data_IF_279631513390
#
_entry.id   IF_279631513390
#
_cell.length_a   1.000
_cell.length_b   1.000
_cell.length_c   1.000
_cell.angle_alpha   90.00
_cell.angle_beta   90.00
_cell.angle_gamma   90.00
#
_symmetry.space_group_name_H-M   'P 1'
#
loop_
_entity.id
_entity.type
_entity.pdbx_description
1 polymer ?
#
# COMPACT_ATOMS: atom_id res chain seq x y z
N UNK A 1 -0.07 24.73 -19.15
CA UNK A 1 -1.03 24.65 -17.30
C UNK A 1 -2.38 24.26 -17.71
N UNK A 2 -2.89 23.28 -17.30
CA UNK A 2 -3.88 22.34 -17.35
C UNK A 2 -4.79 23.82 -16.21
N UNK A 3 -6.02 23.71 -16.60
CA UNK A 3 -7.00 24.40 -15.87
C UNK A 3 -8.24 23.39 -15.69
N UNK A 4 -8.45 23.19 -14.19
CA UNK A 4 -9.48 22.50 -13.59
C UNK A 4 -11.27 23.34 -13.27
N UNK A 5 -11.72 22.66 -13.80
CA UNK A 5 -13.67 23.38 -13.16
C UNK A 5 -14.16 22.44 -12.26
N UNK A 6 -14.58 22.86 -11.51
CA UNK A 6 -16.42 21.71 -10.76
C UNK A 6 -16.76 22.64 -10.14
N UNK A 7 -18.23 21.84 -9.85
CA UNK A 7 -19.06 22.95 -9.47
C UNK A 7 -18.88 23.21 -7.81
N UNK A 8 -18.46 22.89 -6.98
CA UNK A 8 -18.10 23.49 -5.79
C UNK A 8 -16.51 23.68 -5.54
N UNK A 9 -15.54 24.18 -4.54
CA UNK A 9 -14.47 24.52 -4.11
C UNK A 9 -13.75 22.98 -3.59
N UNK A 10 -14.53 22.79 -3.11
CA UNK A 10 -14.18 21.13 -2.29
C UNK A 10 -13.54 19.94 -3.65
N UNK A 11 -15.13 19.55 -4.49
CA UNK A 11 -14.95 19.21 -5.61
C UNK A 11 -13.26 19.76 -7.00
N UNK A 12 -13.74 20.63 -6.86
CA UNK A 12 -12.34 21.39 -7.34
C UNK A 12 -10.53 21.23 -6.97
N UNK A 13 -10.28 20.96 -5.67
CA UNK A 13 -9.43 20.60 -4.71
C UNK A 13 -8.93 19.14 -5.34
N UNK A 14 -10.13 18.62 -5.18
CA UNK A 14 -10.33 16.63 -5.35
C UNK A 14 -9.50 16.56 -6.75
N UNK A 15 -10.34 16.94 -7.80
CA UNK A 15 -10.10 16.98 -9.22
C UNK A 15 -8.60 17.13 -9.65
N UNK A 16 -8.06 18.75 -8.66
CA UNK A 16 -6.85 19.28 -8.47
C UNK A 16 -5.72 18.15 -8.25
N UNK A 17 -6.24 17.57 -7.33
CA UNK A 17 -5.28 16.75 -6.49
C UNK A 17 -5.05 15.15 -6.89
N UNK A 18 -5.93 14.73 -7.69
CA UNK A 18 -6.18 13.68 -8.98
C UNK A 18 -5.19 13.64 -10.21
N UNK A 19 -5.28 15.30 -10.44
CA UNK A 19 -4.44 15.22 -11.84
C UNK A 19 -3.31 15.84 -11.65
N UNK A 20 -2.64 16.06 -10.89
CA UNK A 20 -1.83 16.08 -9.76
C UNK A 20 -0.88 14.83 -9.90
N UNK A 21 -1.28 13.78 -9.10
CA UNK A 21 -1.06 12.51 -8.51
C UNK A 21 -1.07 11.84 -10.08
N UNK A 22 -1.65 12.10 -11.21
CA UNK A 22 -1.45 11.14 -12.49
C UNK A 22 -1.01 11.41 -13.06
N UNK A 23 -0.20 12.75 -12.82
CA UNK A 23 0.97 13.55 -14.03
C UNK A 23 2.27 12.94 -12.81
N UNK A 24 2.01 12.99 -12.18
CA UNK A 24 3.17 12.20 -11.19
C UNK A 24 3.94 11.17 -11.10
N UNK A 25 2.31 10.10 -11.40
CA UNK A 25 2.54 8.52 -11.33
C UNK A 25 2.97 8.63 -12.87
N UNK A 26 2.37 8.96 -14.14
CA UNK A 26 2.96 9.20 -15.67
C UNK A 26 4.24 9.36 -15.79
N UNK A 27 4.86 10.15 -14.75
CA UNK A 27 6.55 10.75 -15.07
C UNK A 27 7.41 9.39 -14.10
N UNK A 28 6.84 9.10 -13.26
CA UNK A 28 7.52 7.61 -12.54
C UNK A 28 7.12 6.28 -13.37
N UNK A 29 6.33 6.39 -14.17
CA UNK A 29 6.21 5.34 -15.21
C UNK A 29 7.38 5.61 -16.31
N UNK A 30 7.65 7.01 -16.51
CA UNK A 30 8.50 7.00 -17.98
C UNK A 30 9.77 7.00 -17.25
N UNK A 31 10.18 7.09 -16.69
CA UNK A 31 11.58 6.95 -15.82
C UNK A 31 12.01 5.36 -15.37
N UNK A 32 11.54 4.66 -14.86
CA UNK A 32 11.45 3.36 -14.61
C UNK A 32 10.77 2.10 -15.11
N UNK A 33 9.74 2.57 -15.86
CA UNK A 33 8.58 1.58 -16.63
C UNK A 33 7.41 1.58 -15.65
N UNK A 34 6.39 0.33 -16.28
CA UNK A 34 5.42 -0.53 -15.58
C UNK A 34 5.28 -1.50 -15.28
N UNK A 35 5.11 -1.72 -13.78
CA UNK A 35 4.51 -3.32 -13.59
C UNK A 35 3.22 -3.63 -13.81
N UNK A 36 2.74 -4.96 -13.51
CA UNK A 36 1.43 -5.39 -13.05
C UNK A 36 0.92 -4.87 -11.74
N UNK A 37 -0.53 -3.87 -11.58
CA UNK A 37 -0.76 -3.15 -10.78
C UNK A 37 -1.47 -4.03 -9.59
N UNK A 38 -1.64 -3.06 -8.56
CA UNK A 38 -2.72 -3.76 -7.28
C UNK A 38 -1.93 -5.00 -6.52
N UNK A 39 -0.56 -4.50 -6.63
CA UNK A 39 0.16 -5.21 -5.51
C UNK A 39 0.95 -6.80 -6.00
N UNK A 40 0.03 -7.06 -7.36
CA UNK A 40 0.54 -8.24 -8.03
C UNK A 40 2.16 -8.30 -8.35
N UNK A 41 3.01 -7.17 -8.83
CA UNK A 41 4.42 -7.08 -8.83
C UNK A 41 4.79 -7.78 -7.62
N UNK A 42 4.80 -7.19 -6.73
CA UNK A 42 4.99 -7.39 -4.92
C UNK A 42 5.33 -8.86 -4.71
N UNK A 43 3.78 -9.60 -5.08
CA UNK A 43 3.89 -10.66 -4.67
C UNK A 43 4.77 -11.82 -5.89
N UNK A 44 4.85 -11.39 -6.92
CA UNK A 44 5.26 -12.06 -7.73
C UNK A 44 6.83 -11.69 -7.84
N UNK A 45 7.61 -10.83 -7.22
CA UNK A 45 9.02 -10.54 -6.85
C UNK A 45 9.42 -11.00 -5.64
N UNK A 46 8.39 -11.35 -4.78
CA UNK A 46 8.55 -11.96 -3.47
C UNK A 46 8.81 -13.49 -3.87
N UNK A 47 7.80 -13.85 -4.20
CA UNK A 47 8.17 -15.36 -4.86
C UNK A 47 9.53 -16.03 -5.41
N UNK A 48 9.88 -15.11 -6.42
CA UNK A 48 11.21 -15.06 -7.40
C UNK A 48 12.34 -15.09 -6.31
N UNK A 49 12.24 -13.96 -5.46
CA UNK A 49 13.18 -13.78 -4.29
C UNK A 49 13.21 -15.28 -3.49
N UNK A 50 12.03 -15.45 -2.77
CA UNK A 50 12.04 -16.82 -2.27
C UNK A 50 12.52 -18.43 -2.67
N UNK A 51 12.52 -18.25 -4.08
CA UNK A 51 13.05 -19.50 -4.83
C UNK A 51 14.53 -19.22 -5.03
N UNK A 52 14.97 -17.87 -4.57
CA UNK A 52 16.61 -17.57 -4.72
C UNK A 52 17.77 -18.13 -4.14
N UNK A 53 16.96 -18.11 -3.12
CA UNK A 53 17.81 -18.54 -1.55
C UNK A 53 19.01 -17.45 -1.59
N UNK A 54 18.41 -16.20 -0.64
CA UNK A 54 19.34 -15.58 -0.22
C UNK A 54 20.37 -16.01 0.36
N UNK A 55 21.62 -15.97 0.02
CA UNK A 55 22.55 -16.15 1.28
C UNK A 55 22.96 -15.00 3.02
N UNK A 56 22.81 -15.40 3.39
CA UNK A 56 23.46 -14.64 4.57
C UNK A 56 24.92 -14.02 4.51
N UNK A 57 24.81 -12.59 4.84
CA UNK A 57 26.52 -11.93 5.00
C UNK A 57 27.56 -12.66 5.74
N UNK A 58 27.29 -13.07 6.39
CA UNK A 58 27.88 -14.44 7.17
C UNK A 58 27.54 -15.52 8.17
N UNK A 59 27.92 -16.08 8.71
CA UNK A 59 27.24 -17.64 9.33
C UNK A 59 26.29 -17.61 10.16
N UNK A 60 27.40 -16.47 11.39
CA UNK A 60 26.64 -16.12 12.41
C UNK A 60 25.69 -15.06 12.91
N UNK A 61 25.40 -14.96 11.39
CA UNK A 61 24.17 -13.97 11.92
C UNK A 61 23.02 -14.45 10.68
N UNK A 62 23.06 -16.34 10.22
CA UNK A 62 22.53 -17.00 9.32
C UNK A 62 21.12 -16.70 9.30
N UNK A 63 20.24 -17.13 10.54
CA UNK A 63 19.29 -17.21 11.27
C UNK A 63 18.63 -16.06 10.75
N UNK A 64 19.12 -14.77 11.88
CA UNK A 64 18.97 -13.86 12.47
C UNK A 64 17.95 -12.78 10.39
N UNK A 65 19.53 -13.29 10.24
CA UNK A 65 19.16 -12.87 8.03
C UNK A 65 17.81 -13.46 7.19
N UNK A 66 17.36 -15.00 7.68
CA UNK A 66 17.15 -15.96 7.44
C UNK A 66 15.33 -15.26 8.10
N UNK A 67 15.57 -14.88 8.73
CA UNK A 67 14.13 -14.63 9.72
C UNK A 67 13.69 -12.74 9.27
N UNK A 68 14.43 -12.14 9.28
CA UNK A 68 14.23 -10.67 8.32
C UNK A 68 13.75 -11.13 6.90
N UNK A 69 14.79 -11.68 6.22
CA UNK A 69 14.22 -12.62 4.86
C UNK A 69 12.27 -12.92 5.07
N UNK A 70 12.30 -13.89 5.66
CA UNK A 70 10.67 -14.36 5.52
C UNK A 70 9.95 -12.88 5.78
N UNK A 71 9.85 -12.50 7.00
CA UNK A 71 9.30 -11.03 7.40
C UNK A 71 8.59 -10.49 6.18
N UNK A 72 10.32 -9.74 5.77
CA UNK A 72 9.71 -8.87 4.46
C UNK A 72 9.33 -9.76 2.94
N UNK A 73 8.88 -10.86 2.72
CA UNK A 73 8.49 -11.50 2.22
C UNK A 73 6.98 -11.69 2.49
N UNK A 74 7.32 -11.73 3.59
CA UNK A 74 5.24 -12.04 4.16
C UNK A 74 4.56 -10.67 4.09
N UNK A 75 5.73 -9.49 4.10
CA UNK A 75 4.68 -8.29 4.17
C UNK A 75 4.73 -7.78 2.80
N UNK A 76 5.13 -8.40 1.81
CA UNK A 76 4.57 -8.08 0.56
C UNK A 76 3.19 -8.33 0.02
N UNK A 77 2.86 -9.51 0.71
CA UNK A 77 1.30 -9.81 0.31
C UNK A 77 0.26 -8.93 1.04
N UNK A 78 0.27 -7.57 2.12
CA UNK A 78 -0.37 -6.75 2.44
C UNK A 78 -0.90 -5.92 1.70
N UNK A 79 -0.54 -5.53 0.38
CA UNK A 79 -1.04 -4.47 -0.94
C UNK A 79 -2.16 -5.03 -0.88
N UNK A 80 -2.07 -6.87 -1.79
CA UNK A 80 -3.03 -7.43 -2.45
C UNK A 80 -4.30 -7.83 -1.71
N UNK A 81 -3.46 -7.86 -0.51
CA UNK A 81 -4.93 -8.10 0.92
C UNK A 81 -5.34 -7.58 1.24
N UNK A 82 -5.48 -6.28 1.48
CA UNK A 82 -5.83 -4.69 1.71
C UNK A 82 -6.82 -4.48 0.31
N UNK A 83 -6.66 -4.54 -0.65
CA UNK A 83 -6.94 -4.37 -2.22
C UNK A 83 -8.25 -5.37 -1.88
N UNK A 84 -8.23 -6.82 -1.78
CA UNK A 84 -8.82 -7.76 -1.75
C UNK A 84 -10.15 -7.24 -0.63
N UNK A 85 -9.48 -7.20 0.98
CA UNK A 85 -10.50 -6.73 1.76
C UNK A 85 -11.08 -5.53 1.78
N UNK A 86 -10.98 -4.43 0.61
CA UNK A 86 -11.61 -2.98 0.32
C UNK A 86 -12.63 -3.52 -0.55
N UNK A 87 -12.14 -4.68 -1.32
CA UNK A 87 -13.21 -4.98 -2.42
C UNK A 87 -15.03 -5.63 -1.87
N UNK A 88 -14.65 -5.81 -0.24
CA UNK A 88 -15.31 -6.32 0.18
C UNK A 88 -15.25 -7.88 0.28
N UNK A 89 -14.14 -8.67 0.21
CA UNK A 89 -13.80 -10.03 0.49
C UNK A 89 -13.01 -10.84 1.00
N UNK A 90 -13.20 -11.51 1.69
CA UNK A 90 -12.40 -12.30 2.83
C UNK A 90 -11.19 -13.18 2.17
N UNK A 91 -11.17 -13.91 0.91
CA UNK A 91 -10.71 -14.97 0.61
C UNK A 91 -9.40 -14.60 0.10
N UNK A 92 -8.76 -13.23 0.67
CA UNK A 92 -7.30 -12.51 -0.15
C UNK A 92 -6.44 -13.80 -0.18
N UNK A 93 -6.35 -14.69 0.25
CA UNK A 93 -5.22 -15.77 0.08
C UNK A 93 -5.68 -16.44 -0.49
N UNK A 94 -6.90 -17.20 -1.04
CA UNK A 94 -6.71 -17.33 -2.30
C UNK A 94 -6.57 -17.12 -3.40
N UNK A 95 -7.03 -15.97 -3.36
CA UNK A 95 -6.22 -14.66 -4.69
C UNK A 95 -4.52 -14.72 -5.02
N UNK A 96 -4.84 -14.57 -3.71
CA UNK A 96 -2.98 -14.78 -3.87
C UNK A 96 -2.37 -16.05 -4.35
N UNK A 97 -3.13 -17.26 -3.81
CA UNK A 97 -2.36 -18.35 -4.48
C UNK A 97 -2.64 -18.59 -5.95
N UNK A 98 -3.80 -18.31 -6.44
CA UNK A 98 -4.16 -18.08 -8.02
C UNK A 98 -3.30 -17.30 -8.73
N UNK A 99 -2.88 -16.23 -8.07
CA UNK A 99 -1.76 -15.34 -9.18
C UNK A 99 -0.84 -15.75 -9.07
N UNK A 100 0.05 -16.47 -7.94
CA UNK A 100 1.18 -17.14 -7.82
C UNK A 100 1.57 -18.18 -8.78
N UNK A 101 0.20 -18.93 -8.58
CA UNK A 101 0.58 -20.31 -9.71
C UNK A 101 -0.11 -19.94 -11.07
N UNK A 102 -0.38 -18.62 -11.55
CA UNK A 102 -0.50 -17.87 -12.52
C UNK A 102 0.27 -17.72 -13.60
N UNK A 103 -0.11 -17.00 -14.48
CA UNK A 103 1.25 -16.29 -15.92
C UNK A 103 2.18 -15.38 -15.09
N UNK A 104 2.50 -14.81 -15.56
CA UNK A 104 3.64 -13.87 -15.53
C UNK A 104 2.77 -12.32 -14.99
N UNK A 105 1.65 -11.41 -15.86
CA UNK A 105 0.72 -10.62 -15.81
C UNK A 105 -0.47 -11.12 -15.53
N UNK A 106 -0.95 -12.04 -14.82
CA UNK A 106 -2.01 -12.34 -13.98
C UNK A 106 -1.96 -11.75 -13.11
N UNK A 107 -2.92 -11.06 -12.42
CA UNK A 107 -3.16 -10.31 -11.14
C UNK A 107 -4.99 -10.25 -10.77
N UNK A 108 -5.25 -9.81 -9.87
CA UNK A 108 -6.63 -9.18 -9.26
C UNK A 108 -7.16 -8.45 -9.86
N UNK A 109 -8.41 -8.21 -10.77
CA UNK A 109 -9.17 -7.00 -10.70
C UNK A 109 -10.12 -6.87 -10.01
N UNK A 110 -9.80 -5.76 -8.92
CA UNK A 110 -11.00 -5.95 -7.54
C UNK A 110 -12.28 -4.88 -8.49
N UNK A 111 -12.17 -4.46 -9.49
CA UNK A 111 -13.86 -4.36 -9.61
C UNK A 111 -14.70 -4.97 -10.89
N UNK A 112 -13.95 -6.11 -11.10
CA UNK A 112 -14.12 -6.99 -11.86
C UNK A 112 -14.71 -8.52 -11.12
N UNK A 113 -14.11 -8.03 -9.56
CA UNK A 113 -13.95 -9.44 -8.55
C UNK A 113 -13.50 -11.06 -9.30
N UNK A 114 -12.23 -10.29 -10.24
CA UNK A 114 -11.83 -11.82 -10.58
C UNK A 114 -10.23 -11.75 -11.08
N UNK A 115 -9.40 -12.61 -11.50
CA UNK A 115 -8.51 -12.68 -11.70
C UNK A 115 -8.49 -12.32 -13.31
N UNK A 116 -7.60 -11.38 -13.51
CA UNK A 116 -7.02 -10.92 -15.17
C UNK A 116 -6.10 -11.85 -15.40
N UNK A 117 -6.08 -11.79 -16.98
CA UNK A 117 -5.12 -12.48 -17.61
C UNK A 117 -4.09 -11.76 -17.70
N UNK A 118 -4.05 -10.60 -18.08
CA UNK A 118 -3.06 -9.29 -18.53
C UNK A 118 -3.21 -8.20 -18.02
N UNK A 119 -2.49 -7.77 -16.78
CA UNK A 119 -3.16 -6.85 -16.13
C UNK A 119 -2.83 -5.49 -16.99
N UNK A 120 -1.46 -5.48 -17.95
CA UNK A 120 -1.40 -4.88 -18.72
C UNK A 120 -2.25 -4.23 -19.83
N UNK A 121 -3.20 -5.78 -20.15
CA UNK A 121 -4.22 -5.08 -21.43
C UNK A 121 -5.51 -4.73 -20.41
N UNK A 122 -5.96 -5.17 -19.40
CA UNK A 122 -6.77 -4.82 -18.06
C UNK A 122 -6.42 -2.90 -17.68
N UNK A 123 -5.38 -2.37 -18.39
CA UNK A 123 -5.25 -1.36 -17.66
C UNK A 123 -4.44 -1.02 -16.01
N UNK A 124 -4.14 -2.04 -15.51
CA UNK A 124 -4.28 -2.22 -14.13
C UNK A 124 -2.53 -1.99 -13.55
N UNK A 125 -2.51 -1.36 -13.79
CA UNK A 125 -0.54 -0.56 -14.04
C UNK A 125 0.23 0.21 -12.56
N UNK A 126 1.49 -0.37 -12.66
CA UNK A 126 1.95 0.33 -11.18
C UNK A 126 3.01 1.39 -11.36
N UNK A 127 3.72 2.39 -11.70
CA UNK A 127 4.78 2.60 -11.93
C UNK A 127 5.75 1.87 -11.39
N UNK A 128 6.91 1.33 -11.77
CA UNK A 128 8.25 0.57 -10.87
C UNK A 128 9.17 1.34 -9.65
N UNK A 129 9.38 2.55 -10.44
CA UNK A 129 9.62 3.71 -8.98
C UNK A 129 8.63 4.26 -7.88
N UNK A 130 7.51 3.75 -8.47
CA UNK A 130 6.79 4.00 -6.89
C UNK A 130 6.73 3.03 -5.96
N UNK A 131 6.22 1.77 -6.44
CA UNK A 131 6.25 -0.11 -5.83
C UNK A 131 7.79 0.27 -4.96
N UNK A 132 8.86 0.53 -5.72
CA UNK A 132 10.03 0.07 -5.37
C UNK A 132 10.66 1.13 -4.30
N UNK A 133 10.33 2.70 -4.36
CA UNK A 133 10.36 3.68 -3.33
C UNK A 133 9.80 3.07 -2.02
N UNK A 134 8.57 2.68 -2.18
CA UNK A 134 7.56 2.73 -1.43
C UNK A 134 7.98 1.30 -0.41
N UNK A 135 8.35 0.41 -1.32
CA UNK A 135 9.09 -0.81 -0.28
C UNK A 135 10.10 -0.49 -0.07
N UNK A 136 10.91 0.15 -0.26
CA UNK A 136 12.60 0.85 0.49
C UNK A 136 12.31 1.71 1.46
N UNK A 137 11.48 2.71 1.71
CA UNK A 137 10.74 3.34 2.49
C UNK A 137 9.99 2.56 3.85
N UNK A 138 9.04 1.87 3.55
CA UNK A 138 9.09 1.36 4.53
C UNK A 138 9.92 0.69 5.05
N UNK A 139 10.46 -0.66 4.73
CA UNK A 139 11.90 -0.99 5.34
C UNK A 139 12.60 -0.14 5.97
N UNK A 140 12.41 0.76 5.57
CA UNK A 140 13.60 1.92 6.38
C UNK A 140 13.07 2.37 7.07
N UNK A 141 11.76 2.85 7.82
CA UNK A 141 11.04 3.12 8.59
C UNK A 141 10.70 1.98 9.62
N UNK A 142 10.40 0.68 9.05
CA UNK A 142 10.29 -0.57 10.53
C UNK A 142 11.94 -0.76 10.68
N UNK A 143 13.12 -0.74 10.10
CA UNK A 143 14.08 -0.64 10.53
C UNK A 143 14.69 0.23 11.63
N UNK A 144 14.01 1.96 11.70
CA UNK A 144 13.92 3.17 12.73
C UNK A 144 13.01 2.30 13.72
N UNK A 145 12.21 1.54 13.86
CA UNK A 145 11.27 1.24 14.89
C UNK A 145 11.61 0.09 15.37
N UNK A 146 12.12 -0.95 14.94
CA UNK A 146 12.97 -1.37 15.43
C UNK A 146 13.99 -1.98 16.23
N UNK A 147 14.70 -0.35 15.82
CA UNK A 147 16.27 -0.24 16.90
C UNK A 147 15.49 0.96 17.43
N UNK A 148 14.55 0.99 18.09
CA UNK A 148 13.97 2.22 18.86
C UNK A 148 13.99 1.46 20.35
N UNK A 149 14.54 2.38 21.32
CA UNK A 149 14.52 2.07 22.70
C UNK A 149 13.27 2.58 23.47
N UNK A 150 12.61 3.57 22.77
CA UNK A 150 11.84 4.46 23.93
C UNK A 150 11.09 4.95 22.70
N UNK A 151 10.23 4.94 22.69
CA UNK A 151 8.54 5.82 22.04
C UNK A 151 8.18 6.96 22.97
N UNK A 152 8.52 8.11 22.80
CA UNK A 152 7.40 9.19 23.58
C UNK A 152 6.44 10.17 22.68
N UNK A 153 5.44 9.83 22.95
CA UNK A 153 3.94 10.42 22.67
C UNK A 153 3.27 11.17 23.56
N UNK A 154 2.59 12.34 23.04
CA UNK A 154 1.33 13.01 24.57
C UNK A 154 0.04 12.01 24.62
N UNK A 155 -0.12 11.86 25.47
CA UNK A 155 -0.83 11.56 26.20
C UNK A 155 -2.69 12.42 25.09
N UNK A 156 -3.37 11.44 24.75
CA UNK A 156 -4.40 11.72 24.27
C UNK A 156 -5.19 12.70 25.46
N UNK A 157 -5.79 13.74 25.22
CA UNK A 157 -6.32 14.50 26.10
C UNK A 157 -7.66 14.36 26.28
N UNK A 158 -8.32 13.77 27.62
CA UNK A 158 -10.09 13.42 27.84
C UNK A 158 -10.61 14.14 27.51
N UNK A 159 -11.66 14.49 26.56
CA UNK A 159 -12.61 15.56 26.03
C UNK A 159 -13.38 15.02 27.56
N UNK A 160 -13.32 17.01 27.55
CA UNK A 160 -14.10 17.02 29.46
C UNK A 160 -15.25 17.09 28.23
N UNK A 161 -16.64 15.92 29.23
CA UNK A 161 -17.86 16.53 28.27
C UNK A 161 -18.58 17.98 28.33
N UNK A 162 -18.45 18.46 27.49
CA UNK A 162 -19.22 19.93 27.38
C UNK A 162 -20.46 19.85 28.46
N UNK A 163 -20.50 20.13 29.59
CA UNK A 163 -21.61 20.35 30.28
C UNK A 163 -22.43 21.70 29.53
N UNK A 164 -23.48 21.29 28.67
CA UNK A 164 -24.41 22.59 28.34
C UNK A 164 -25.26 22.74 29.56
N UNK A 165 -24.67 23.09 30.54
CA UNK A 165 -25.83 23.55 31.73
C UNK A 165 -26.66 24.39 31.11
N UNK A 166 -28.22 23.79 31.25
CA UNK A 166 -29.10 24.66 31.48
C UNK A 166 -29.24 26.01 32.36
N UNK A 167 -28.66 27.13 31.70
CA UNK A 167 -29.43 28.70 32.27
C UNK A 167 -30.71 28.79 31.94
N UNK A 168 -31.59 28.05 31.61
CA UNK A 168 -32.94 28.67 31.94
C UNK A 168 -33.63 28.97 32.86
N UNK A 169 -33.35 30.05 33.75
CA UNK A 169 -34.05 30.55 35.16
C UNK A 169 -33.88 31.45 35.73
N UNK A 170 -35.30 31.57 35.07
CA UNK A 170 -36.04 33.25 35.78
C UNK A 170 -35.81 34.61 35.49
N UNK A 171 -37.13 35.03 35.07
CA UNK A 171 -37.53 36.45 34.83
C UNK A 171 -38.94 36.20 35.17
N UNK A 172 -39.62 36.62 36.53
CA UNK A 172 -41.19 37.44 36.69
C UNK A 172 -40.82 38.59 36.01
#
# INVERSE_FOLDING_TARGET
>A
MSKVGATTEAEMKYKKLKIDDAVAATKAAVDEGIVPGGGTALIKAGAKVAASKIAAPSEDIAAEFQAGVEILLDSLKAPIEQIVLNAGKNNAAVVIDKILSGKANEGYDANADAVAEDMFKAGIIDPVKVTRTGLERAASAAAILLTTEVAITEEPKKEEPHNHGAEMGGMY
#
